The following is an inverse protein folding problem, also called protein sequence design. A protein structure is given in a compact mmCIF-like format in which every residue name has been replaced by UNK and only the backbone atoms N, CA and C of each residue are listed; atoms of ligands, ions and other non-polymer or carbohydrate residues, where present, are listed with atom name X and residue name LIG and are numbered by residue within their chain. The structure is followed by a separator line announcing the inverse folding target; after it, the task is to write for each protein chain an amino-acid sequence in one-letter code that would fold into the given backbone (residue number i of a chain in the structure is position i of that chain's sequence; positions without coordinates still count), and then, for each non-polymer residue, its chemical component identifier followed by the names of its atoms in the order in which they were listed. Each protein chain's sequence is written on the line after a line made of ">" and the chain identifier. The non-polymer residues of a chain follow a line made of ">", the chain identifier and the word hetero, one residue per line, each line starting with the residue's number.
data_IF_685367822374
#
_entry.id   IF_685367822374
#
_cell.length_a   1.000
_cell.length_b   1.000
_cell.length_c   1.000
_cell.angle_alpha   90.00
_cell.angle_beta   90.00
_cell.angle_gamma   90.00
#
_symmetry.space_group_name_H-M   'P 1'
#
loop_
_entity.id
_entity.type
_entity.pdbx_description
1 polymer ?
#
# COMPACT_ATOMS: atom_id res chain seq x y z
N UNK A 1 -27.76 13.53 4.69
CA UNK A 1 -27.06 13.81 5.77
C UNK A 1 -26.06 14.72 5.20
N UNK A 2 -25.49 15.20 6.47
CA UNK A 2 -24.11 16.17 6.72
C UNK A 2 -23.17 15.23 6.31
N UNK A 3 -23.14 13.89 6.64
CA UNK A 3 -21.78 13.09 6.71
C UNK A 3 -22.24 11.84 6.29
N UNK A 4 -21.10 11.34 5.22
CA UNK A 4 -20.96 10.54 4.47
C UNK A 4 -19.88 9.42 5.02
N UNK A 5 -20.29 8.43 5.22
CA UNK A 5 -19.43 7.07 5.86
C UNK A 5 -19.04 6.11 4.38
N UNK A 6 -17.92 5.61 4.13
CA UNK A 6 -17.55 4.84 3.45
C UNK A 6 -17.57 3.56 3.51
N UNK A 7 -18.08 2.08 3.61
CA UNK A 7 -17.80 0.74 4.06
C UNK A 7 -17.76 0.70 2.64
N UNK A 8 -16.25 -0.42 2.71
CA UNK A 8 -16.26 -1.60 1.65
C UNK A 8 -16.99 -3.03 1.95
N UNK A 9 -17.33 -3.57 0.77
CA UNK A 9 -18.37 -4.94 0.86
C UNK A 9 -17.62 -6.03 1.91
N UNK A 10 -16.03 -5.94 2.50
CA UNK A 10 -15.41 -7.08 2.76
C UNK A 10 -14.98 -6.30 3.79
N UNK A 11 -15.30 -5.20 4.41
CA UNK A 11 -14.67 -4.56 5.65
C UNK A 11 -15.48 -4.81 6.81
N UNK A 12 -14.90 -4.94 7.86
CA UNK A 12 -16.01 -4.51 9.06
C UNK A 12 -15.70 -3.49 10.04
N UNK A 13 -16.48 -2.37 10.10
CA UNK A 13 -16.56 -1.48 10.76
C UNK A 13 -16.44 -2.13 12.56
N UNK A 14 -15.83 -1.58 13.35
CA UNK A 14 -16.20 -1.55 15.07
C UNK A 14 -17.79 -0.80 15.57
N UNK A 15 -18.15 -1.10 15.89
CA UNK A 15 -19.79 -0.73 16.14
C UNK A 15 -20.05 0.96 16.44
N UNK A 16 -18.54 1.30 17.08
CA UNK A 16 -18.12 2.90 17.35
C UNK A 16 -17.62 3.70 16.56
N UNK A 17 -17.98 3.00 15.23
CA UNK A 17 -16.76 3.91 14.27
C UNK A 17 -17.39 4.97 13.77
N UNK A 18 -18.92 4.84 13.82
CA UNK A 18 -19.47 6.08 13.04
C UNK A 18 -19.91 7.27 14.01
N UNK A 19 -19.74 7.36 15.41
CA UNK A 19 -19.56 7.77 16.32
C UNK A 19 -18.12 8.46 16.50
N UNK A 20 -17.21 7.67 16.53
CA UNK A 20 -15.35 8.09 17.01
C UNK A 20 -15.41 9.25 15.73
N UNK A 21 -15.52 9.09 14.21
CA UNK A 21 -15.41 9.26 13.26
C UNK A 21 -16.02 10.81 12.84
N UNK A 22 -17.43 11.02 13.24
CA UNK A 22 -18.59 12.23 13.62
C UNK A 22 -17.98 12.87 14.54
N UNK A 23 -17.59 12.65 15.80
CA UNK A 23 -16.59 13.31 16.67
C UNK A 23 -15.40 14.03 16.28
N UNK A 24 -14.53 12.72 15.41
CA UNK A 24 -13.35 13.03 15.22
C UNK A 24 -13.17 14.84 14.02
N UNK A 25 -14.54 14.41 13.12
CA UNK A 25 -14.52 15.62 11.85
C UNK A 25 -14.74 17.09 12.77
N UNK A 26 -15.75 16.84 13.93
CA UNK A 26 -16.22 17.78 14.58
C UNK A 26 -15.35 19.08 15.65
N UNK A 27 -14.55 17.80 16.37
CA UNK A 27 -13.26 18.30 17.40
C UNK A 27 -12.05 18.84 16.32
N UNK A 28 -11.94 18.43 14.98
CA UNK A 28 -10.74 18.96 14.14
C UNK A 28 -11.13 20.08 13.41
N UNK A 29 -12.36 20.15 13.05
CA UNK A 29 -12.87 20.52 11.72
C UNK A 29 -12.42 19.89 10.18
N UNK A 30 -11.99 18.40 10.27
CA UNK A 30 -11.29 18.05 9.05
C UNK A 30 -12.86 17.71 7.78
N UNK A 31 -12.43 17.80 6.78
CA UNK A 31 -13.15 17.54 5.84
C UNK A 31 -13.03 15.96 5.55
N UNK A 32 -12.39 14.75 6.11
CA UNK A 32 -12.28 13.61 5.66
C UNK A 32 -11.78 12.99 6.95
N UNK A 33 -12.09 12.16 7.73
CA UNK A 33 -11.78 11.57 8.60
C UNK A 33 -11.32 10.18 8.47
N UNK A 34 -10.37 8.92 9.11
CA UNK A 34 -10.70 7.52 8.73
C UNK A 34 -9.20 7.38 9.17
N UNK A 35 -8.97 5.61 9.34
CA UNK A 35 -8.02 5.16 10.14
C UNK A 35 -7.23 4.11 9.86
N UNK A 36 -7.09 3.29 10.89
CA UNK A 36 -6.26 1.51 10.24
C UNK A 36 -7.17 1.06 9.67
N UNK A 37 -5.97 0.31 8.68
CA UNK A 37 -6.44 -0.60 7.80
C UNK A 37 -6.26 -2.01 8.65
N UNK A 38 -6.84 -2.53 9.36
CA UNK A 38 -6.02 -3.76 10.26
C UNK A 38 -6.55 -4.99 9.44
N UNK A 39 -5.31 -5.57 8.81
CA UNK A 39 -5.56 -6.47 8.29
C UNK A 39 -5.05 -7.90 9.18
N UNK A 40 -6.40 -8.75 9.34
CA UNK A 40 -6.32 -9.86 10.10
C UNK A 40 -6.57 -11.04 8.86
N UNK A 41 -6.24 -12.04 9.18
CA UNK A 41 -6.07 -13.49 8.45
C UNK A 41 -6.61 -14.65 8.81
N UNK A 42 -7.51 -15.28 8.81
CA UNK A 42 -8.29 -15.95 9.04
C UNK A 42 -7.65 -17.69 8.78
N UNK A 43 -7.04 -17.61 7.67
CA UNK A 43 -5.92 -18.85 7.03
C UNK A 43 -4.55 -18.40 7.43
N UNK A 44 -3.90 -19.66 7.39
CA UNK A 44 -2.42 -19.25 7.84
C UNK A 44 -1.38 -18.20 6.33
N UNK A 45 -1.87 -18.56 4.95
CA UNK A 45 -1.51 -17.75 4.38
C UNK A 45 -1.92 -16.15 4.33
N UNK A 46 -3.35 -16.26 4.73
CA UNK A 46 -3.93 -14.55 4.83
C UNK A 46 -3.10 -13.97 6.42
N UNK A 47 -2.67 -14.70 7.73
CA UNK A 47 -1.96 -14.31 8.19
C UNK A 47 -0.62 -13.50 8.04
N UNK A 48 0.10 -14.42 7.09
CA UNK A 48 1.52 -14.01 6.76
C UNK A 48 1.25 -12.72 5.52
N UNK A 49 -0.05 -12.94 4.86
CA UNK A 49 -0.41 -11.68 3.42
C UNK A 49 -0.81 -10.43 5.23
N UNK A 50 -1.56 -10.45 5.85
CA UNK A 50 -1.98 -9.83 7.09
C UNK A 50 -0.59 -9.16 8.10
N UNK A 51 0.49 -9.55 8.19
CA UNK A 51 1.56 -9.00 9.13
C UNK A 51 2.90 -8.51 7.98
N UNK A 52 2.77 -8.41 6.85
CA UNK A 52 3.56 -8.33 5.27
C UNK A 52 2.42 -6.78 5.55
N UNK A 53 1.39 -6.80 5.41
CA UNK A 53 0.54 -5.64 4.89
C UNK A 53 0.49 -4.84 5.92
N UNK A 54 1.46 -4.87 7.30
CA UNK A 54 1.03 -4.15 8.87
C UNK A 54 2.84 -4.52 8.50
N UNK A 55 3.56 -4.19 7.91
CA UNK A 55 5.20 -4.35 8.16
C UNK A 55 5.38 -2.76 6.89
N UNK A 56 6.15 -1.89 7.44
CA UNK A 56 7.22 -0.99 6.40
C UNK A 56 8.42 -1.55 5.63
N UNK A 57 8.39 -3.24 5.75
CA UNK A 57 8.98 -3.90 4.69
C UNK A 57 7.72 -4.45 3.21
N UNK A 58 7.05 -4.59 3.79
CA UNK A 58 5.70 -4.98 2.89
C UNK A 58 5.28 -4.09 2.13
N UNK A 59 4.59 -2.18 2.58
CA UNK A 59 3.41 -1.97 2.63
C UNK A 59 4.20 -0.49 2.67
N UNK A 60 5.71 -0.04 3.14
CA UNK A 60 5.99 1.12 3.28
C UNK A 60 5.57 1.90 4.47
N UNK A 61 5.53 2.85 4.54
CA UNK A 61 5.70 4.47 6.34
C UNK A 61 4.44 4.52 5.87
N UNK A 62 3.10 4.04 5.43
CA UNK A 62 1.54 4.81 5.51
C UNK A 62 1.19 4.29 6.46
N UNK A 63 0.69 5.40 7.37
CA UNK A 63 -0.18 5.38 8.72
C UNK A 63 -1.26 4.89 8.65
N UNK A 64 -1.95 4.56 7.52
CA UNK A 64 -3.30 4.09 7.49
C UNK A 64 -2.54 1.93 7.65
N UNK A 65 -1.67 1.79 7.10
CA UNK A 65 -1.09 0.26 7.06
C UNK A 65 -0.72 -0.08 8.51
N UNK A 66 0.02 0.57 8.89
CA UNK A 66 1.59 0.47 9.78
C UNK A 66 0.51 1.22 11.16
N UNK A 67 0.08 2.03 11.21
CA UNK A 67 -0.63 2.66 12.73
C UNK A 67 0.43 4.12 12.69
N UNK A 68 0.01 4.74 13.54
CA UNK A 68 0.77 6.11 13.83
C UNK A 68 0.14 6.93 14.98
N UNK A 69 0.25 8.28 15.12
CA UNK A 69 0.19 9.31 15.65
C UNK A 69 -1.39 10.13 14.80
N UNK A 70 -2.15 10.60 15.54
CA UNK A 70 -3.39 11.03 15.42
C UNK A 70 -3.03 12.45 14.46
N UNK A 71 -3.43 12.85 13.47
CA UNK A 71 -3.09 14.19 12.50
C UNK A 71 -3.54 13.90 11.41
N UNK A 72 -2.92 15.40 10.78
CA UNK A 72 -2.80 15.24 9.41
C UNK A 72 -2.58 14.32 8.85
N UNK A 73 -3.43 13.80 7.45
CA UNK A 73 -3.01 13.09 6.82
C UNK A 73 -3.01 13.23 4.90
N UNK A 74 -2.18 12.42 4.27
CA UNK A 74 -2.32 12.57 2.68
C UNK A 74 -3.68 11.88 2.59
N UNK A 75 -4.00 10.76 3.03
CA UNK A 75 -5.10 10.22 2.97
C UNK A 75 -4.92 9.05 4.08
N UNK A 76 -6.59 8.22 4.02
CA UNK A 76 -6.80 7.54 5.33
C UNK A 76 -7.24 6.33 4.62
N UNK A 77 -8.09 5.08 5.37
CA UNK A 77 -8.52 4.29 5.01
C UNK A 77 -9.87 4.26 5.31
N UNK A 78 -11.11 3.92 4.55
CA UNK A 78 -12.37 3.96 4.79
C UNK A 78 -12.66 5.70 5.21
N UNK A 79 -12.82 6.44 4.60
CA UNK A 79 -12.87 7.74 4.88
C UNK A 79 -14.15 7.59 5.23
N UNK A 80 -14.47 8.92 6.52
CA UNK A 80 -15.70 9.72 6.88
C UNK A 80 -15.52 11.04 6.32
N UNK A 81 -16.54 11.28 5.34
CA UNK A 81 -16.75 12.37 4.93
C UNK A 81 -17.75 14.00 5.18
N UNK A 82 -17.77 14.91 5.42
CA UNK A 82 -18.12 15.89 5.31
C UNK A 82 -19.26 15.85 3.97
N UNK A 83 -20.34 15.87 3.68
CA UNK A 83 -21.10 15.92 2.40
C UNK A 83 -20.62 17.12 1.64
N UNK A 84 -20.56 18.08 2.26
CA UNK A 84 -19.64 19.51 1.78
C UNK A 84 -18.19 19.46 1.43
N UNK A 85 -17.46 18.63 1.54
CA UNK A 85 -16.41 18.25 0.75
C UNK A 85 -16.29 17.55 -0.43
N UNK A 86 -17.26 16.70 -0.16
CA UNK A 86 -17.69 15.91 -1.57
C UNK A 86 -18.45 16.38 -2.22
N UNK A 87 -19.29 17.65 -2.01
CA UNK A 87 -20.07 17.79 -3.55
C UNK A 87 -18.67 19.40 -3.64
N UNK A 88 -18.11 19.71 -2.78
CA UNK A 88 -17.02 20.98 -3.43
C UNK A 88 -16.16 20.36 -4.75
N UNK A 89 -15.63 19.10 -4.44
CA UNK A 89 -14.70 18.17 -5.06
C UNK A 89 -15.13 17.50 -6.32
N UNK A 90 -16.88 17.61 -6.26
CA UNK A 90 -17.09 16.39 -6.81
C UNK A 90 -17.23 15.22 -7.03
N UNK A 91 -16.89 14.46 -5.92
CA UNK A 91 -17.35 13.08 -5.40
C UNK A 91 -15.82 12.11 -6.41
N UNK A 92 -16.15 10.95 -6.23
CA UNK A 92 -15.30 10.06 -6.59
C UNK A 92 -14.88 10.21 -8.37
N UNK A 93 -13.31 10.36 -8.72
CA UNK A 93 -13.79 10.03 -10.23
C UNK A 93 -13.93 8.42 -10.66
N UNK A 94 -14.89 8.45 -11.75
CA UNK A 94 -15.43 7.23 -12.17
C UNK A 94 -14.65 6.19 -13.89
N UNK A 95 -13.82 6.90 -13.62
CA UNK A 95 -12.66 6.26 -14.61
C UNK A 95 -11.33 5.80 -13.69
N UNK A 96 -11.64 6.31 -12.02
CA UNK A 96 -10.89 5.67 -11.17
C UNK A 96 -10.96 4.02 -10.43
N UNK A 97 -10.65 2.91 -11.23
CA UNK A 97 -10.85 1.92 -10.24
C UNK A 97 -10.03 1.67 -9.23
N UNK A 98 -9.32 1.91 -8.81
CA UNK A 98 -7.59 1.64 -7.59
C UNK A 98 -7.11 3.45 -7.46
N UNK A 99 -7.38 3.67 -6.32
CA UNK A 99 -6.07 4.51 -6.08
C UNK A 99 -7.31 6.00 -5.84
N UNK A 100 -8.41 5.71 -6.08
CA UNK A 100 -9.93 6.33 -6.03
C UNK A 100 -9.86 7.45 -4.47
N UNK A 101 -9.19 6.32 -3.58
CA UNK A 101 -9.26 7.20 -2.18
C UNK A 101 -8.37 8.06 -2.05
N UNK A 102 -7.39 7.86 -2.26
CA UNK A 102 -6.12 9.01 -2.70
C UNK A 102 -6.29 9.79 -3.44
N UNK A 103 -6.78 10.01 -4.22
CA UNK A 103 -7.37 11.22 -5.61
C UNK A 103 -8.24 12.09 -4.50
N UNK A 104 -9.06 10.99 -4.67
CA UNK A 104 -10.15 12.17 -3.41
C UNK A 104 -9.77 13.14 -2.60
N UNK A 105 -8.90 12.66 -1.47
CA UNK A 105 -7.98 13.33 -0.67
C UNK A 105 -7.33 13.93 -1.18
N UNK A 106 -6.30 13.63 -2.43
CA UNK A 106 -5.72 15.00 -2.99
C UNK A 106 -6.65 16.11 -3.41
N UNK A 107 -7.66 16.12 -4.18
CA UNK A 107 -8.45 17.13 -4.19
C UNK A 107 -8.57 17.82 -3.11
N UNK A 108 -9.17 17.19 -1.93
CA UNK A 108 -9.92 18.00 -0.89
C UNK A 108 -8.67 18.74 -0.42
N UNK A 109 -7.04 18.24 -0.06
CA UNK A 109 -6.66 18.86 0.49
C UNK A 109 -5.77 20.17 -0.56
N UNK A 110 -6.24 20.34 -1.90
CA UNK A 110 -5.96 21.00 -3.16
C UNK A 110 -6.93 22.19 -3.07
N UNK A 111 -8.59 21.85 -2.44
CA UNK A 111 -9.11 23.03 -2.27
C UNK A 111 -9.02 23.52 -0.82
N UNK A 112 -8.14 23.37 0.06
CA UNK A 112 -7.81 24.00 1.43
C UNK A 112 -8.82 22.96 2.34
N UNK A 113 -8.93 21.80 2.15
CA UNK A 113 -9.59 20.82 3.20
C UNK A 113 -8.53 20.11 3.76
N UNK A 114 -9.07 19.42 4.84
CA UNK A 114 -8.18 18.39 5.72
C UNK A 114 -8.43 17.14 5.94
N UNK A 115 -7.66 16.27 5.77
CA UNK A 115 -7.29 15.07 5.55
C UNK A 115 -7.11 14.17 6.80
N UNK A 116 -7.94 13.58 7.61
CA UNK A 116 -7.65 13.39 9.31
C UNK A 116 -6.74 11.73 9.37
N UNK A 117 -6.21 11.80 10.37
CA UNK A 117 -5.80 10.06 10.47
C UNK A 117 -6.26 9.95 11.81
N UNK A 118 -6.90 9.11 12.38
CA UNK A 118 -6.90 8.79 13.70
C UNK A 118 -7.25 7.10 13.63
N UNK A 119 -5.84 7.13 15.03
CA UNK A 119 -5.58 5.34 14.97
C UNK A 119 -6.75 4.67 15.62
N UNK A 120 -7.75 5.17 16.07
CA UNK A 120 -8.52 4.60 17.00
C UNK A 120 -9.86 4.07 15.86
N UNK A 121 -9.96 4.69 15.02
CA UNK A 121 -10.82 4.02 14.15
C UNK A 121 -9.88 2.87 13.04
N UNK A 122 -10.07 2.17 13.59
CA UNK A 122 -9.54 0.28 13.09
C UNK A 122 -10.48 -0.14 12.75
N UNK A 123 -10.51 -0.88 11.22
CA UNK A 123 -11.13 -1.56 10.30
C UNK A 123 -10.76 -2.92 10.18
N UNK A 124 -11.07 -3.73 10.26
CA UNK A 124 -10.88 -4.96 10.05
C UNK A 124 -11.10 -5.11 8.49
N UNK A 125 -9.93 -5.49 7.61
CA UNK A 125 -9.70 -5.65 6.54
C UNK A 125 -9.34 -7.77 6.35
N UNK A 126 -9.80 -7.73 5.53
CA UNK A 126 -9.54 -9.75 5.28
C UNK A 126 -9.00 -9.76 3.73
N UNK A 127 -7.03 -9.91 3.84
CA UNK A 127 -6.62 -10.20 2.79
C UNK A 127 -6.86 -11.09 1.99
N UNK A 128 -6.34 -11.04 0.64
CA UNK A 128 -6.77 -12.34 -0.23
C UNK A 128 -6.23 -13.42 0.33
N UNK A 129 -6.76 -14.58 -0.46
CA UNK A 129 -6.78 -15.93 0.14
C UNK A 129 -5.70 -16.86 -0.63
N UNK A 130 -5.17 -16.48 -1.78
CA UNK A 130 -4.24 -16.89 -2.54
C UNK A 130 -3.45 -16.14 -3.13
N UNK A 131 -1.84 -16.86 -3.40
CA UNK A 131 -0.90 -16.39 -3.86
C UNK A 131 -1.45 -15.19 -5.40
N UNK A 132 -2.23 -16.15 -6.51
CA UNK A 132 -2.35 -15.01 -7.93
C UNK A 132 -3.54 -14.37 -7.53
N UNK A 133 -4.07 -14.00 -6.55
CA UNK A 133 -4.92 -13.25 -6.10
C UNK A 133 -4.04 -11.51 -5.62
N UNK A 134 -3.19 -12.16 -4.56
CA UNK A 134 -2.69 -11.39 -4.33
C UNK A 134 -1.75 -10.72 -4.83
N UNK A 135 -0.73 -11.36 -6.26
CA UNK A 135 -0.25 -11.11 -7.21
C UNK A 135 -0.99 -9.83 -8.17
N UNK A 136 -2.37 -10.26 -8.51
CA UNK A 136 -3.15 -9.16 -9.32
C UNK A 136 -3.26 -8.08 -8.51
N UNK A 137 -3.78 -8.06 -7.07
CA UNK A 137 -4.08 -7.11 -6.43
C UNK A 137 -2.86 -5.66 -6.32
N UNK A 138 -1.63 -6.48 -6.16
CA UNK A 138 -0.05 -5.66 -6.24
C UNK A 138 0.21 -4.98 -7.74
N UNK A 139 -0.07 -5.89 -8.70
CA UNK A 139 0.60 -6.13 -9.87
C UNK A 139 -1.01 -4.62 -10.28
N UNK A 140 -1.48 -4.48 -9.83
CA UNK A 140 -2.68 -3.01 -10.21
C UNK A 140 -2.23 -1.79 -9.12
N UNK A 141 -1.90 -2.18 -8.32
CA UNK A 141 -1.68 -1.33 -7.03
C UNK A 141 -0.21 -0.37 -7.60
N UNK A 142 0.96 -1.38 -8.31
CA UNK A 142 1.81 -0.57 -8.92
C UNK A 142 1.22 0.17 -10.50
N UNK A 143 0.44 -0.51 -10.96
CA UNK A 143 -0.29 0.36 -12.68
C UNK A 143 -0.78 1.64 -12.19
N UNK A 144 -1.77 1.45 -11.08
CA UNK A 144 -2.48 2.74 -10.86
C UNK A 144 -1.04 3.99 -10.16
N UNK A 145 -0.31 2.99 -8.99
CA UNK A 145 0.32 4.18 -8.71
C UNK A 145 1.25 5.04 -9.96
N UNK A 146 1.47 4.59 -10.86
CA UNK A 146 2.06 5.31 -11.98
C UNK A 146 1.44 6.19 -12.40
N UNK A 147 0.10 5.64 -12.99
CA UNK A 147 -0.94 6.42 -13.54
C UNK A 147 -1.05 7.97 -12.74
N UNK A 148 -1.39 7.74 -11.37
CA UNK A 148 -1.77 8.98 -10.57
C UNK A 148 -0.46 9.91 -10.72
N UNK A 149 1.04 9.05 -10.31
CA UNK A 149 2.50 10.01 -10.14
C UNK A 149 2.50 10.91 -12.06
N UNK A 150 1.87 10.27 -13.16
CA UNK A 150 1.50 11.23 -13.94
C UNK A 150 0.69 12.25 -14.25
N UNK A 151 -0.55 11.93 -13.50
CA UNK A 151 -1.77 12.98 -13.32
C UNK A 151 -1.42 14.04 -12.20
N UNK A 152 -0.65 13.46 -11.84
CA UNK A 152 -0.22 14.76 -10.40
C UNK A 152 1.20 14.48 -9.97
N UNK A 153 1.86 14.83 -10.78
CA UNK A 153 3.12 14.80 -10.50
C UNK A 153 3.88 15.51 -9.04
N UNK A 154 3.59 16.98 -8.75
CA UNK A 154 3.44 17.43 -7.58
C UNK A 154 3.57 16.74 -6.13
N UNK A 155 2.82 15.53 -6.45
CA UNK A 155 2.62 14.51 -5.35
C UNK A 155 3.74 13.78 -5.07
N UNK A 156 4.61 13.90 -6.10
CA UNK A 156 5.86 13.24 -5.65
C UNK A 156 7.23 13.55 -4.66
N UNK A 157 6.84 13.65 -3.33
CA UNK A 157 7.73 14.48 -2.57
C UNK A 157 8.93 13.55 -2.57
N UNK A 158 10.10 13.56 -2.17
CA UNK A 158 11.44 13.09 -2.12
C UNK A 158 11.27 11.88 -0.97
N UNK A 159 10.36 12.19 0.29
CA UNK A 159 9.50 10.70 1.01
C UNK A 159 9.03 9.72 0.47
N UNK A 160 8.50 10.05 -0.35
CA UNK A 160 7.58 9.43 -1.29
C UNK A 160 7.77 8.61 -2.22
N UNK A 161 8.82 9.25 -3.01
CA UNK A 161 9.43 8.69 -3.86
C UNK A 161 10.12 7.57 -3.74
N UNK A 162 10.93 7.38 -3.01
CA UNK A 162 11.69 5.77 -2.30
C UNK A 162 10.35 4.83 -2.10
N UNK A 163 9.59 4.91 -1.41
CA UNK A 163 8.62 3.89 -1.39
C UNK A 163 7.78 3.84 -2.74
N UNK A 164 7.73 4.73 -3.92
CA UNK A 164 7.06 4.13 -4.95
C UNK A 164 7.88 3.49 -6.47
N UNK A 165 9.80 3.82 -6.32
CA UNK A 165 10.31 3.47 -6.73
C UNK A 165 11.20 2.35 -6.50
N UNK A 166 11.40 1.86 -4.91
CA UNK A 166 11.99 1.10 -4.60
C UNK A 166 11.68 -0.33 -5.07
N UNK A 167 10.42 -0.88 -5.57
CA UNK A 167 10.12 -2.15 -5.97
C UNK A 167 10.22 -2.20 -7.02
N UNK A 168 9.90 -1.13 -8.17
CA UNK A 168 10.51 -1.22 -9.90
C UNK A 168 12.09 -1.02 -9.67
N UNK A 169 13.04 -0.55 -8.77
CA UNK A 169 14.16 -0.55 -9.07
C UNK A 169 14.55 -2.08 -8.56
N UNK A 170 14.09 -2.42 -7.48
CA UNK A 170 14.01 -3.76 -6.64
C UNK A 170 14.20 -4.91 -8.27
N UNK A 171 13.43 -4.93 -8.76
CA UNK A 171 13.04 -5.85 -9.88
C UNK A 171 13.72 -5.84 -10.83
N UNK A 172 14.29 -4.90 -11.06
CA UNK A 172 15.11 -4.27 -12.39
C UNK A 172 16.43 -4.86 -11.52
N UNK A 173 17.32 -4.40 -10.52
CA UNK A 173 18.38 -4.84 -10.15
C UNK A 173 18.56 -6.25 -10.02
N UNK A 174 17.92 -6.70 -9.27
CA UNK A 174 17.65 -8.20 -9.02
C UNK A 174 17.50 -8.75 -10.56
N UNK A 175 16.83 -8.55 -11.47
CA UNK A 175 16.23 -9.16 -12.54
C UNK A 175 17.84 -9.11 -13.39
N UNK A 176 18.17 -7.92 -13.73
CA UNK A 176 19.54 -8.07 -14.53
C UNK A 176 20.90 -8.63 -13.81
N UNK A 177 20.61 -8.28 -12.44
CA UNK A 177 21.88 -9.03 -11.48
C UNK A 177 21.47 -10.34 -11.74
N UNK A 178 20.77 -11.02 -11.53
CA UNK A 178 20.99 -12.09 -11.76
C UNK A 178 20.78 -12.80 -13.56
N UNK A 179 20.22 -12.34 -14.66
CA UNK A 179 21.04 -12.84 -15.81
C UNK A 179 22.51 -12.76 -16.07
N UNK A 180 22.76 -11.39 -15.70
CA UNK A 180 24.32 -11.37 -16.24
C UNK A 180 24.88 -12.12 -14.99
N UNK A 181 24.49 -12.08 -14.06
CA UNK A 181 25.76 -13.25 -12.88
C UNK A 181 25.32 -14.72 -13.10
N UNK A 182 24.00 -15.33 -13.82
CA UNK A 182 24.40 -16.54 -14.66
C UNK A 182 24.87 -16.21 -15.39
N UNK A 183 25.18 -15.42 -16.02
CA UNK A 183 26.24 -15.83 -17.40
C UNK A 183 27.59 -15.63 -17.09
N UNK A 184 27.71 -15.02 -16.52
CA UNK A 184 28.94 -14.80 -15.06
C UNK A 184 29.38 -16.22 -15.11
N UNK A 185 28.52 -16.85 -14.30
CA UNK A 185 29.15 -17.72 -13.67
C UNK A 185 29.29 -19.09 -14.67
N UNK A 186 28.45 -19.48 -15.63
CA UNK A 186 28.47 -20.10 -16.66
C UNK A 186 30.37 -19.68 -17.58
N UNK A 187 30.77 -18.24 -17.63
CA UNK A 187 31.32 -17.76 -18.22
C UNK A 187 33.03 -18.19 -17.10
N UNK A 188 32.76 -17.70 -15.95
CA UNK A 188 33.70 -17.86 -15.23
C UNK A 188 34.34 -17.10 -14.84
N UNK A 189 33.41 -15.54 -15.17
CA UNK A 189 33.61 -14.71 -15.28
C UNK A 189 33.61 -13.82 -14.33
N UNK A 190 34.50 -12.28 -14.46
CA UNK A 190 33.66 -11.10 -12.76
C UNK A 190 32.40 -11.08 -12.83
N UNK A 191 31.90 -11.26 -14.02
CA UNK A 191 30.45 -10.71 -14.10
C UNK A 191 29.04 -11.69 -12.95
N UNK A 192 30.05 -12.94 -12.38
CA UNK A 192 29.29 -13.14 -11.53
C UNK A 192 29.03 -13.18 -10.26
N UNK A 193 29.76 -11.92 -10.00
CA UNK A 193 29.22 -10.63 -8.84
C UNK A 193 28.39 -9.94 -8.85
N UNK A 194 28.16 -9.80 -9.92
CA UNK A 194 25.96 -9.45 -9.91
C UNK A 194 25.06 -10.07 -9.74
N UNK A 195 25.05 -11.19 -9.31
CA UNK A 195 24.50 -12.40 -8.30
C UNK A 195 24.12 -11.49 -7.00
N UNK A 196 25.21 -10.60 -6.22
CA UNK A 196 25.19 -10.18 -5.07
C UNK A 196 24.19 -9.65 -5.02
N UNK A 197 23.43 -8.49 -5.84
CA UNK A 197 22.31 -7.93 -5.66
C UNK A 197 21.13 -8.75 -5.42
N UNK A 198 20.49 -10.04 -6.25
CA UNK A 198 19.43 -10.48 -6.05
C UNK A 198 19.91 -11.52 -4.74
N UNK A 199 20.85 -12.07 -4.54
CA UNK A 199 21.34 -12.68 -2.89
C UNK A 199 20.84 -11.76 -2.04
N UNK A 200 21.30 -10.86 -2.09
CA UNK A 200 21.40 -9.24 -0.79
C UNK A 200 19.78 -9.82 -0.54
N UNK A 201 19.06 -9.42 -1.58
CA UNK A 201 17.41 -8.74 -1.37
C UNK A 201 16.92 -10.46 -0.76
N UNK A 202 16.98 -11.46 -1.55
CA UNK A 202 16.50 -12.47 -1.31
C UNK A 202 17.17 -12.58 0.34
N UNK A 203 18.11 -12.87 0.54
CA UNK A 203 18.47 -12.33 2.46
C UNK A 203 17.71 -11.56 3.20
N UNK A 204 17.83 -10.24 2.72
CA UNK A 204 16.79 -9.39 3.34
C UNK A 204 15.40 -9.52 3.40
N UNK A 205 15.05 -10.16 2.52
CA UNK A 205 13.73 -10.60 2.49
C UNK A 205 13.43 -11.99 3.82
N UNK A 206 14.27 -12.56 3.80
CA UNK A 206 14.36 -13.84 4.88
C UNK A 206 14.77 -13.27 5.93
N UNK A 207 15.65 -12.05 6.05
CA UNK A 207 16.09 -12.03 7.80
C UNK A 207 14.58 -11.25 7.96
N UNK A 208 13.87 -10.06 6.97
CA UNK A 208 12.68 -9.72 7.44
C UNK A 208 11.73 -10.56 8.17
N UNK A 209 11.33 -11.62 7.47
CA UNK A 209 10.33 -12.66 7.32
C UNK A 209 11.05 -13.47 9.02
N UNK A 210 11.80 -13.98 9.26
CA UNK A 210 12.49 -14.17 10.92
C UNK A 210 12.36 -13.74 11.92
N UNK A 211 12.30 -11.98 11.37
CA UNK A 211 11.64 -11.00 12.64
C UNK A 211 10.39 -11.29 12.92
N UNK A 212 9.56 -11.67 12.07
CA UNK A 212 8.37 -12.20 12.42
C UNK A 212 7.93 -13.29 13.50
N UNK A 213 9.18 -14.06 13.68
CA UNK A 213 8.88 -14.84 15.13
C UNK A 213 8.48 -14.28 16.27
N UNK A 214 9.03 -13.04 16.70
CA UNK A 214 8.32 -12.94 17.75
C UNK A 214 6.73 -12.33 18.11
N UNK A 215 6.13 -12.49 17.25
CA UNK A 215 4.86 -12.47 17.26
C UNK A 215 3.67 -13.27 15.87
N UNK A 216 4.55 -13.93 15.45
CA UNK A 216 3.75 -14.82 14.56
C UNK A 216 4.56 -16.52 14.78
N UNK A 217 3.46 -17.45 14.50
CA UNK A 217 3.93 -18.82 14.62
C UNK A 217 4.62 -18.95 13.48
N UNK A 218 5.60 -20.29 13.48
CA UNK A 218 6.85 -20.66 12.38
C UNK A 218 6.30 -20.77 10.70
N UNK A 219 4.99 -21.43 11.14
CA UNK A 219 3.93 -21.86 9.92
C UNK A 219 3.32 -20.73 9.04
N UNK A 220 3.38 -19.46 9.84
CA UNK A 220 3.00 -18.47 9.35
C UNK A 220 4.33 -17.36 8.22
N UNK A 221 5.78 -17.52 9.35
CA UNK A 221 7.47 -17.26 8.99
C UNK A 221 7.86 -17.39 7.75
N UNK A 222 7.18 -19.21 7.61
CA UNK A 222 8.08 -19.67 6.64
C UNK A 222 7.22 -19.03 5.04
N UNK A 223 6.42 -18.89 5.32
CA UNK A 223 5.30 -18.35 3.84
C UNK A 223 5.60 -16.89 4.01
N UNK A 224 6.33 -15.90 5.06
CA UNK A 224 6.56 -14.84 4.31
C UNK A 224 7.44 -14.21 3.25
N UNK A 225 8.52 -15.11 3.06
CA UNK A 225 9.38 -14.98 1.80
C UNK A 225 8.75 -14.66 0.43
N UNK A 226 7.80 -15.97 0.51
CA UNK A 226 7.45 -15.89 -0.86
C UNK A 226 5.83 -14.74 -1.01
N UNK A 227 5.37 -14.19 0.18
CA UNK A 227 4.44 -13.05 0.03
C UNK A 227 4.90 -11.97 0.07
N UNK A 228 6.46 -11.55 0.48
CA UNK A 228 6.66 -10.40 0.37
C UNK A 228 7.12 -10.14 -0.80
N UNK A 229 7.90 -11.54 -1.27
CA UNK A 229 8.47 -11.33 -2.89
C UNK A 229 7.59 -11.22 -3.63
N UNK A 230 6.92 -11.67 -3.28
CA UNK A 230 5.12 -11.38 -4.85
C UNK A 230 4.34 -9.62 -4.40
N UNK A 231 4.34 -9.71 -3.57
CA UNK A 231 4.40 -8.26 -2.74
C UNK A 231 4.55 -7.35 -3.75
N UNK A 232 6.47 -7.50 -3.54
CA UNK A 232 7.19 -6.32 -4.50
C UNK A 232 7.20 -6.46 -6.00
N UNK A 233 7.71 -7.82 -6.51
CA UNK A 233 7.57 -7.99 -7.85
C UNK A 233 6.52 -7.81 -8.90
N UNK A 234 5.53 -8.12 -8.22
CA UNK A 234 3.97 -7.73 -8.37
C UNK A 234 3.73 -5.99 -8.80
N UNK A 235 4.36 -5.71 -7.94
CA UNK A 235 4.15 -4.40 -7.76
C UNK A 235 4.76 -3.28 -8.72
N UNK A 236 6.11 -4.01 -8.79
CA UNK A 236 7.00 -2.93 -9.45
C UNK A 236 6.99 -3.63 -10.90
N UNK A 237 6.90 -4.58 -11.23
CA UNK A 237 6.01 -5.05 -12.93
C UNK A 237 5.10 -4.29 -13.39
N UNK A 238 3.83 -4.46 -12.22
CA UNK A 238 2.50 -3.22 -12.36
C UNK A 238 3.09 -1.98 -13.09
N UNK A 239 4.13 -1.21 -12.04
CA UNK A 239 4.80 0.01 -11.97
C UNK A 239 5.49 0.01 -13.28
N UNK A 240 6.20 -0.98 -14.14
CA UNK A 240 7.08 -0.91 -15.34
C UNK A 240 5.65 -0.90 -16.23
N UNK A 241 4.79 -2.02 -16.65
CA UNK A 241 4.41 -2.11 -17.61
C UNK A 241 2.64 -0.91 -17.01
N UNK A 242 2.50 -0.38 -16.59
CA UNK A 242 1.46 0.31 -16.24
C UNK A 242 0.95 1.25 -17.67
N UNK A 243 -0.07 1.21 -18.57
CA UNK A 243 -0.40 1.89 -19.53
C UNK A 243 -0.26 3.42 -19.97
N UNK A 244 0.31 3.46 -20.81
CA UNK A 244 0.53 5.65 -20.64
C UNK A 244 -0.84 5.98 -20.63
N UNK A 245 -0.91 6.98 -19.70
CA UNK A 245 -2.74 7.60 -19.63
C UNK A 245 -2.60 8.53 -21.11
N UNK A 246 -3.86 7.73 -21.41
CA UNK A 246 -3.94 9.00 -22.37
C UNK A 246 -5.15 10.04 -22.07
N UNK A 247 -4.34 11.44 -22.04
CA UNK A 247 -4.53 12.51 -21.76
C UNK A 247 -6.11 12.43 -22.74
N UNK A 248 -7.25 13.14 -22.30
CA UNK A 248 -8.26 13.33 -22.02
C UNK A 248 -8.14 15.05 -22.53
#
# INVERSE_FOLDING_TARGET
>A
GDVVVRCDGHALLPDDYVATAVETLDRTGADNVGGVMDAQGETVFQRAVAWAMKSKFGVGSAAFHVGGVEGEAETVYLGCFRASALQRVGGYDTAMTRAQDWEMNHRIRETGGKVWFNPALKVTYRPRRDLGSLARQYLQYGQWRRRVMHMHPETVSRASALRYFAPPVTLLVAGVGLIIGVVGLLSASIAAWALIAPVSYIAGIKTVSLSALKSQPWSVVIRLPLVLLTMHMSWGWGFLTSPAVRSR
#
